data_IF_715767078576
#
_entry.id   IF_715767078576
#
_cell.length_a   1.000
_cell.length_b   1.000
_cell.length_c   1.000
_cell.angle_alpha   90.00
_cell.angle_beta   90.00
_cell.angle_gamma   90.00
#
_symmetry.space_group_name_H-M   'P 1'
#
loop_
_entity.id
_entity.type
_entity.pdbx_description
1 polymer ?
#
# COMPACT_ATOMS: atom_id res chain seq x y z
N UNK A 1 0.29 11.04 -9.23
CA UNK A 1 0.67 10.52 -8.28
C UNK A 1 -0.13 9.85 -7.32
N UNK A 2 -0.57 8.95 -6.64
CA UNK A 2 -1.82 8.64 -5.65
C UNK A 2 -1.18 8.60 -4.63
N UNK A 3 -1.63 9.41 -3.37
CA UNK A 3 -1.40 8.27 -2.05
C UNK A 3 -2.57 7.72 -1.71
N UNK A 4 -2.09 6.68 -1.23
CA UNK A 4 -3.44 5.29 -1.14
C UNK A 4 -3.49 5.42 0.49
N UNK A 5 -4.95 4.96 0.96
CA UNK A 5 -4.76 4.46 2.49
C UNK A 5 -3.92 3.56 3.04
N UNK A 6 -3.34 2.64 2.12
CA UNK A 6 -2.46 1.60 2.57
C UNK A 6 -0.76 1.86 2.86
N UNK A 7 -0.65 3.21 2.58
CA UNK A 7 0.34 3.60 3.33
C UNK A 7 1.53 3.54 1.94
N UNK A 8 0.79 3.56 0.41
CA UNK A 8 1.79 3.74 -0.15
C UNK A 8 1.38 5.29 -1.47
N UNK A 9 2.65 5.63 -1.90
CA UNK A 9 2.57 6.26 -3.20
C UNK A 9 2.40 5.44 -4.21
N UNK A 10 1.51 5.93 -5.06
CA UNK A 10 1.35 4.72 -6.91
C UNK A 10 1.51 5.94 -7.93
N UNK A 11 2.73 5.54 -8.53
CA UNK A 11 2.50 6.15 -9.99
C UNK A 11 2.01 5.10 -11.29
N UNK A 12 1.09 6.00 -11.96
CA UNK A 12 0.84 5.09 -13.21
C UNK A 12 0.90 6.04 -14.35
N UNK A 13 1.48 5.38 -15.73
CA UNK A 13 1.63 6.62 -17.04
C UNK A 13 -0.42 6.37 -17.23
N UNK A 14 -0.37 7.92 -17.56
CA UNK A 14 -2.42 7.97 -17.51
C UNK A 14 -2.79 7.38 -18.52
N UNK A 15 -2.03 7.19 -19.69
CA UNK A 15 -2.49 6.81 -20.83
C UNK A 15 -2.90 5.43 -21.44
N UNK A 16 -1.70 4.72 -20.40
CA UNK A 16 -1.95 3.16 -20.67
C UNK A 16 -2.33 2.40 -19.40
N UNK A 17 -1.98 3.53 -18.42
CA UNK A 17 -2.76 2.39 -16.90
C UNK A 17 -0.72 1.78 -16.89
N UNK A 18 0.40 2.03 -16.88
CA UNK A 18 1.23 1.28 -17.11
C UNK A 18 1.82 1.73 -15.44
N UNK A 19 1.98 1.11 -14.20
CA UNK A 19 2.94 1.27 -13.45
C UNK A 19 3.96 1.99 -13.40
N UNK A 20 4.57 2.45 -12.52
CA UNK A 20 5.47 3.17 -12.84
C UNK A 20 6.20 3.78 -12.10
N UNK A 21 6.15 3.56 -10.38
CA UNK A 21 6.42 3.03 -9.33
C UNK A 21 5.37 3.36 -7.93
N UNK A 22 6.43 2.73 -7.20
CA UNK A 22 5.46 2.33 -5.89
C UNK A 22 6.26 2.98 -4.53
N UNK A 23 5.81 3.83 -3.46
CA UNK A 23 6.84 4.00 -2.81
C UNK A 23 6.24 4.21 -0.85
N UNK A 24 6.58 3.80 -0.52
CA UNK A 24 6.19 4.36 1.26
C UNK A 24 6.17 5.62 1.75
N UNK A 25 5.44 6.18 2.17
CA UNK A 25 5.39 7.25 2.76
C UNK A 25 4.63 7.84 4.12
N UNK A 26 4.42 6.70 4.80
CA UNK A 26 4.94 6.74 6.65
C UNK A 26 5.88 6.28 6.80
N UNK A 27 6.20 6.83 7.95
CA UNK A 27 7.28 5.93 8.40
C UNK A 27 7.22 4.22 8.78
N UNK A 28 6.19 4.48 9.28
CA UNK A 28 5.68 3.11 9.21
C UNK A 28 4.47 1.87 8.78
N UNK A 29 4.81 1.18 8.21
CA UNK A 29 3.84 0.57 7.17
C UNK A 29 4.49 -1.04 7.40
N UNK A 30 3.32 -1.84 7.84
CA UNK A 30 4.12 -3.59 8.70
C UNK A 30 2.96 -3.90 7.58
N UNK A 31 2.53 -4.06 7.07
CA UNK A 31 1.55 -5.06 6.29
C UNK A 31 2.23 -5.93 5.39
N UNK A 32 3.16 -4.64 4.30
CA UNK A 32 2.96 -5.30 2.53
C UNK A 32 4.17 -5.71 2.78
N UNK A 33 5.36 -4.90 3.65
CA UNK A 33 6.84 -5.17 3.22
C UNK A 33 7.84 -4.59 2.09
N UNK A 34 7.16 -3.60 1.72
CA UNK A 34 6.92 -2.98 0.31
C UNK A 34 5.76 -3.09 -0.89
N UNK A 35 6.19 -2.81 -1.97
CA UNK A 35 5.76 -2.49 -3.14
C UNK A 35 6.94 -3.03 -4.10
N UNK A 36 6.66 -3.77 -4.98
CA UNK A 36 7.30 -4.41 -6.13
C UNK A 36 7.67 -3.70 -7.34
N UNK A 37 8.81 -3.19 -7.75
CA UNK A 37 8.62 -2.34 -8.60
C UNK A 37 8.43 -2.44 -9.94
N UNK A 38 8.09 -3.78 -10.06
CA UNK A 38 7.73 -4.25 -11.83
C UNK A 38 6.40 -4.12 -12.09
N UNK A 39 5.77 -4.96 -10.82
CA UNK A 39 4.31 -5.84 -10.88
C UNK A 39 2.98 -4.50 -10.06
N UNK A 40 3.92 -4.02 -9.49
CA UNK A 40 3.04 -2.13 -8.75
C UNK A 40 2.45 -3.34 -7.28
N UNK A 41 2.63 -5.07 -7.19
CA UNK A 41 1.90 -5.33 -6.06
C UNK A 41 2.78 -5.01 -5.36
N UNK A 42 2.19 -5.52 -3.57
CA UNK A 42 2.99 -6.23 -2.21
C UNK A 42 3.75 -6.92 -2.45
N UNK A 43 4.78 -6.61 -1.92
CA UNK A 43 6.16 -7.64 -1.73
C UNK A 43 5.51 -9.46 -1.63
N UNK A 44 4.69 -9.80 -0.56
CA UNK A 44 4.02 -11.16 -0.24
C UNK A 44 3.13 -10.99 -0.94
N UNK A 45 2.70 -10.85 -2.01
CA UNK A 45 1.73 -11.09 -2.69
C UNK A 45 1.82 -12.70 -3.20
N UNK A 46 0.36 -13.45 -3.16
CA UNK A 46 0.66 -14.85 -3.62
C UNK A 46 -0.84 -14.79 -4.67
N UNK A 47 -0.33 -15.20 -5.65
CA UNK A 47 -1.04 -14.99 -7.03
C UNK A 47 -2.07 -16.42 -6.53
N UNK A 48 -3.32 -15.87 -7.29
CA UNK A 48 -4.70 -17.03 -6.94
C UNK A 48 -4.83 -17.60 -5.40
N UNK A 49 -4.45 -17.33 -4.60
CA UNK A 49 -3.91 -17.42 -3.29
C UNK A 49 -5.81 -16.77 -2.41
N UNK A 50 -6.82 -17.76 -2.15
CA UNK A 50 -8.12 -16.83 -1.86
C UNK A 50 -8.09 -15.76 -0.84
N UNK A 51 -7.27 -15.88 0.06
CA UNK A 51 -6.97 -14.79 1.08
C UNK A 51 -5.71 -14.63 0.87
N UNK A 52 -5.55 -13.24 0.97
CA UNK A 52 -3.80 -13.03 1.12
C UNK A 52 -3.62 -12.51 2.57
N UNK A 53 -2.27 -13.94 2.78
CA UNK A 53 -1.80 -13.04 4.62
C UNK A 53 -0.60 -12.93 4.02
N UNK A 54 -0.12 -11.21 3.98
CA UNK A 54 0.77 -10.54 3.92
C UNK A 54 1.95 -10.58 4.95
N UNK A 55 2.13 -9.59 5.66
CA UNK A 55 2.84 -9.93 7.30
C UNK A 55 1.98 -10.82 8.54
N UNK A 56 2.91 -11.43 8.57
CA UNK A 56 2.04 -12.59 9.67
C UNK A 56 1.56 -11.63 10.98
N UNK A 57 0.87 -12.29 11.53
CA UNK A 57 0.03 -11.57 12.66
C UNK A 57 -0.41 -9.99 12.37
N UNK A 58 -0.35 -9.58 11.21
CA UNK A 58 -1.16 -8.28 10.81
C UNK A 58 -2.59 -8.66 10.22
N UNK A 59 -2.90 -9.49 10.09
CA UNK A 59 -4.52 -10.00 9.53
C UNK A 59 -4.72 -10.71 10.93
N UNK A 60 -5.86 -10.26 11.52
CA UNK A 60 -6.89 -10.56 12.32
C UNK A 60 -7.59 -11.69 11.53
N UNK A 61 -7.23 -13.03 12.11
CA UNK A 61 -8.25 -14.30 11.80
C UNK A 61 -9.73 -14.97 12.70
N UNK A 62 -10.49 -16.07 12.58
CA UNK A 62 -11.02 -16.07 13.69
C UNK A 62 -10.18 -17.51 14.16
N UNK A 63 -9.41 -17.99 14.12
CA UNK A 63 -8.22 -19.03 14.81
C UNK A 63 -7.65 -18.33 15.82
N UNK A 64 -6.85 -16.83 15.91
CA UNK A 64 -6.16 -16.06 16.63
C UNK A 64 -6.17 -14.54 16.29
N UNK A 65 -6.09 -14.07 17.73
CA UNK A 65 -5.44 -12.53 17.74
C UNK A 65 -5.78 -11.22 17.43
N UNK A 66 -5.93 -10.39 17.76
CA UNK A 66 -5.79 -9.20 17.11
C UNK A 66 -4.31 -8.72 16.31
N UNK A 67 -4.97 -8.66 14.84
CA UNK A 67 -3.83 -8.45 14.16
C UNK A 67 -3.30 -7.06 14.31
N UNK A 68 -2.32 -6.49 14.66
CA UNK A 68 -1.51 -5.50 14.54
C UNK A 68 -0.99 -5.12 13.59
N UNK A 69 -1.52 -3.88 12.52
CA UNK A 69 -1.10 -3.29 11.47
C UNK A 69 -0.73 -2.04 11.62
N UNK A 70 0.10 -1.38 10.67
CA UNK A 70 0.00 0.07 10.74
C UNK A 70 0.08 -0.06 8.59
N UNK A 71 -0.36 1.18 7.75
CA UNK A 71 -1.33 2.08 8.59
C UNK A 71 -2.94 1.04 8.96
N UNK A 72 -3.44 1.56 10.14
CA UNK A 72 -4.74 1.01 10.98
C UNK A 72 -5.56 0.98 10.03
N UNK A 73 -7.39 0.89 10.21
CA UNK A 73 -7.72 0.88 9.18
C UNK A 73 -8.27 2.43 8.38
N UNK A 74 -8.50 3.54 8.97
CA UNK A 74 -8.46 4.91 8.66
C UNK A 74 -7.51 5.50 8.04
N UNK A 75 -6.31 4.50 7.49
CA UNK A 75 -5.08 4.49 6.22
C UNK A 75 -4.15 5.44 6.87
N UNK A 76 -3.20 5.76 5.98
CA UNK A 76 -2.17 6.62 6.25
C UNK A 76 -2.72 8.23 5.47
N UNK A 77 -3.63 8.22 4.86
CA UNK A 77 -4.01 9.08 3.97
C UNK A 77 -5.60 8.48 3.47
N UNK A 78 -7.06 9.21 4.16
CA UNK A 78 -8.44 9.06 3.71
C UNK A 78 -9.29 9.16 2.64
N UNK A 79 -9.51 10.32 2.86
CA UNK A 79 -10.31 11.15 1.66
C UNK A 79 -9.84 12.34 1.39
N UNK A 80 -9.32 12.99 2.45
CA UNK A 80 -8.42 14.58 2.18
C UNK A 80 -7.67 14.21 1.17
N UNK A 81 -7.89 15.28 0.28
CA UNK A 81 -7.17 15.34 -0.69
C UNK A 81 -5.20 16.10 -0.36
N UNK A 82 -4.25 15.72 -1.63
CA UNK A 82 -2.83 16.09 -1.51
C UNK A 82 -3.26 16.63 -2.30
N UNK A 83 -2.50 18.24 -2.31
CA UNK A 83 -1.80 19.36 -3.09
C UNK A 83 -0.36 19.05 -3.85
N UNK A 84 -0.42 19.95 -4.79
CA UNK A 84 0.53 19.45 -5.52
C UNK A 84 1.32 20.99 -6.10
N UNK A 85 2.70 20.96 -6.22
CA UNK A 85 3.13 22.07 -6.83
C UNK A 85 4.16 22.34 -7.60
N UNK A 86 3.82 22.64 -8.44
CA UNK A 86 5.16 22.56 -10.33
C UNK A 86 5.65 23.02 -10.01
N UNK A 87 6.58 24.51 -9.48
CA UNK A 87 7.84 25.19 -9.15
C UNK A 87 8.96 24.77 -8.28
N UNK A 88 8.12 23.35 -7.36
CA UNK A 88 9.31 22.69 -6.62
C UNK A 88 10.12 21.33 -7.30
N UNK A 89 10.63 21.81 -8.05
CA UNK A 89 11.79 20.45 -8.01
C UNK A 89 13.12 21.02 -8.00
#
# INVERSE_FOLDING_TARGET
MRAARDGHFYGFDRATGAFQYGEQYPTIVTWSGGIDAKTGRPNKYVPGAPLQKYAPGSVADRAGAVGMFCPAIGGGKNWEPTSYNPALC
#
